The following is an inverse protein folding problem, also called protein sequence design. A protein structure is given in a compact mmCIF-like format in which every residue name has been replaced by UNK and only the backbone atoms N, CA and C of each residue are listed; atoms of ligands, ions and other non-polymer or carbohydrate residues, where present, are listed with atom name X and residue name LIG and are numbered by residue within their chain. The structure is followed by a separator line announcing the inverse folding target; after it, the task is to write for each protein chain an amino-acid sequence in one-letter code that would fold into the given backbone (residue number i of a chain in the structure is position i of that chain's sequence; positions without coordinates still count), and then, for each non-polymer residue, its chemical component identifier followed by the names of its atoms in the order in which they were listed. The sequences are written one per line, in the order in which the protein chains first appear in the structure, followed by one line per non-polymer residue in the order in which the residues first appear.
data_IF_263240212866
#
_entry.id   IF_263240212866
#
_cell.length_a   1.000
_cell.length_b   1.000
_cell.length_c   1.000
_cell.angle_alpha   90.00
_cell.angle_beta   90.00
_cell.angle_gamma   90.00
#
_symmetry.space_group_name_H-M   'P 1'
#
loop_
_entity.id
_entity.type
_entity.pdbx_description
1 polymer ?
#
# COMPACT_ATOMS: atom_id res chain seq x y z
N UNK A 1 -0.36 -14.79 -10.33
CA UNK A 1 -0.01 -15.87 -11.03
C UNK A 1 1.20 -14.91 -12.57
N UNK A 2 0.27 -14.22 -12.55
CA UNK A 2 0.66 -13.86 -14.39
C UNK A 2 1.09 -12.30 -13.98
N UNK A 3 1.25 -11.73 -12.82
CA UNK A 3 2.18 -10.41 -12.73
C UNK A 3 3.24 -10.18 -13.05
N UNK A 4 3.00 -9.84 -14.86
CA UNK A 4 4.36 -9.14 -15.25
C UNK A 4 4.95 -10.46 -15.60
N UNK A 5 4.68 -12.10 -15.76
CA UNK A 5 5.42 -12.69 -16.55
C UNK A 5 4.98 -13.35 -17.60
N UNK A 6 5.56 -13.26 -18.87
CA UNK A 6 5.14 -14.32 -20.22
C UNK A 6 5.18 -15.24 -19.79
N UNK A 7 4.42 -16.26 -19.90
CA UNK A 7 4.47 -17.79 -19.45
C UNK A 7 3.31 -18.86 -20.54
N UNK A 8 4.02 -20.22 -20.47
CA UNK A 8 3.46 -21.20 -21.19
C UNK A 8 2.11 -21.77 -20.39
N UNK A 9 1.19 -22.32 -21.34
CA UNK A 9 0.66 -23.06 -20.62
C UNK A 9 0.94 -24.42 -20.13
N UNK A 10 2.42 -25.08 -20.65
CA UNK A 10 2.88 -25.86 -19.58
C UNK A 10 3.30 -25.58 -18.33
N UNK A 11 3.79 -24.41 -18.19
CA UNK A 11 4.54 -23.88 -17.46
C UNK A 11 3.62 -23.57 -15.73
N UNK A 12 1.87 -22.96 -16.79
CA UNK A 12 0.56 -22.97 -15.72
C UNK A 12 0.50 -24.32 -15.65
N UNK A 13 0.45 -25.34 -16.15
CA UNK A 13 0.08 -26.33 -15.57
C UNK A 13 0.72 -26.87 -14.90
N UNK A 14 2.54 -26.71 -14.63
CA UNK A 14 3.29 -27.44 -13.50
C UNK A 14 3.11 -26.30 -12.68
N UNK A 15 2.78 -25.25 -12.64
CA UNK A 15 3.16 -24.59 -11.35
C UNK A 15 1.49 -24.74 -10.12
N UNK A 16 0.52 -25.39 -11.22
CA UNK A 16 -0.82 -24.35 -10.52
C UNK A 16 -1.40 -25.94 -10.38
N UNK A 17 0.15 -27.02 -10.68
CA UNK A 17 -0.62 -28.66 -10.41
C UNK A 17 -1.64 -29.53 -11.07
N UNK A 18 -2.46 -28.40 -12.16
CA UNK A 18 -3.67 -28.54 -12.73
C UNK A 18 -3.08 -29.70 -14.11
N UNK A 19 -3.97 -30.05 -14.81
CA UNK A 19 -3.82 -31.46 -15.73
C UNK A 19 -4.03 -30.05 -17.34
N UNK A 20 -3.52 -30.43 -18.49
CA UNK A 20 -3.05 -29.68 -19.11
C UNK A 20 -4.79 -29.55 -19.87
N UNK A 21 -5.52 -30.74 -20.21
CA UNK A 21 -6.58 -30.21 -20.55
C UNK A 21 -7.49 -29.68 -19.73
N UNK A 22 -7.14 -29.23 -18.66
CA UNK A 22 -7.65 -27.94 -17.57
C UNK A 22 -6.91 -26.77 -17.90
N UNK A 23 -6.53 -26.75 -17.65
CA UNK A 23 -4.99 -25.65 -18.12
C UNK A 23 -5.51 -24.86 -19.71
N UNK A 24 -5.49 -26.01 -20.75
CA UNK A 24 -6.29 -25.74 -22.15
C UNK A 24 -7.63 -25.36 -21.94
N UNK A 25 -8.43 -25.44 -21.75
CA UNK A 25 -9.89 -24.99 -21.20
C UNK A 25 -9.71 -23.80 -20.90
N UNK A 26 -9.34 -23.60 -19.68
CA UNK A 26 -9.32 -22.27 -18.83
C UNK A 26 -8.51 -21.14 -19.13
N UNK A 27 -7.23 -21.45 -19.40
CA UNK A 27 -6.62 -20.08 -20.93
C UNK A 27 -7.64 -19.84 -21.96
N UNK A 28 -7.99 -20.81 -22.51
CA UNK A 28 -8.57 -20.40 -24.01
C UNK A 28 -9.91 -19.51 -23.84
N UNK A 29 -10.52 -19.85 -22.70
CA UNK A 29 -11.91 -18.83 -22.11
C UNK A 29 -11.75 -17.35 -21.60
N UNK A 30 -10.11 -17.96 -20.89
CA UNK A 30 -9.35 -16.32 -20.19
C UNK A 30 -9.01 -15.13 -21.61
N UNK A 31 -8.40 -16.16 -22.50
CA UNK A 31 -8.09 -15.86 -23.90
C UNK A 31 -9.39 -15.05 -25.08
N UNK A 32 -10.63 -16.11 -25.11
CA UNK A 32 -11.72 -15.58 -25.66
C UNK A 32 -12.42 -14.38 -24.60
N UNK A 33 -12.42 -14.36 -23.65
CA UNK A 33 -12.82 -12.96 -22.98
C UNK A 33 -11.58 -11.68 -22.73
N UNK A 34 -10.64 -11.99 -23.75
CA UNK A 34 -9.37 -10.78 -23.38
C UNK A 34 -8.83 -10.44 -22.64
N UNK A 35 -8.84 -11.28 -21.48
CA UNK A 35 -8.17 -11.11 -20.18
C UNK A 35 -7.29 -11.28 -19.89
N UNK A 36 -6.73 -12.36 -20.89
CA UNK A 36 -4.93 -12.84 -21.38
C UNK A 36 -5.04 -12.79 -22.87
N UNK A 37 -3.92 -12.49 -23.33
CA UNK A 37 -3.12 -12.51 -24.74
C UNK A 37 -2.07 -13.18 -25.28
N UNK A 38 -1.75 -13.70 -26.46
CA UNK A 38 -0.99 -13.97 -27.10
C UNK A 38 0.52 -13.15 -27.19
N UNK A 39 1.42 -13.01 -26.38
CA UNK A 39 2.40 -11.91 -26.43
C UNK A 39 3.63 -12.75 -27.39
N UNK A 40 3.73 -13.49 -28.10
CA UNK A 40 4.47 -13.65 -28.73
C UNK A 40 5.23 -15.53 -28.75
N UNK A 41 6.41 -15.78 -28.79
CA UNK A 41 7.07 -17.11 -28.71
C UNK A 41 7.70 -17.70 -27.80
N UNK A 42 7.21 -18.54 -27.04
CA UNK A 42 8.18 -18.88 -25.76
C UNK A 42 9.34 -19.48 -26.10
N UNK A 43 10.91 -18.98 -25.77
CA UNK A 43 11.81 -19.97 -25.57
C UNK A 43 11.39 -21.29 -24.94
N UNK A 44 11.74 -22.14 -26.39
CA UNK A 44 12.19 -23.62 -26.22
C UNK A 44 13.50 -24.19 -26.01
N UNK A 45 13.40 -24.86 -25.00
CA UNK A 45 14.51 -25.97 -25.21
C UNK A 45 14.80 -27.18 -25.91
N UNK A 46 13.70 -27.10 -27.48
CA UNK A 46 13.78 -28.58 -27.96
C UNK A 46 11.99 -28.79 -28.55
N UNK A 47 11.23 -28.62 -29.67
CA UNK A 47 10.40 -28.91 -30.22
C UNK A 47 9.55 -28.21 -30.72
N UNK A 48 7.97 -27.90 -31.13
CA UNK A 48 7.07 -26.93 -31.66
C UNK A 48 6.93 -25.92 -30.44
N UNK A 49 7.95 -24.59 -30.97
CA UNK A 49 7.82 -23.11 -30.01
C UNK A 49 6.45 -23.20 -29.34
N UNK A 50 6.36 -23.07 -27.72
CA UNK A 50 4.79 -22.84 -27.33
C UNK A 50 4.48 -21.77 -27.37
N UNK A 51 3.42 -20.67 -27.49
CA UNK A 51 2.83 -19.63 -27.58
C UNK A 51 2.98 -18.95 -26.28
N UNK A 52 3.82 -17.86 -26.07
CA UNK A 52 3.59 -17.20 -24.95
C UNK A 52 2.72 -16.50 -24.70
N UNK A 53 2.24 -16.51 -23.48
CA UNK A 53 1.05 -15.75 -22.59
C UNK A 53 0.99 -14.77 -22.00
N UNK A 54 0.76 -13.77 -21.69
CA UNK A 54 0.40 -12.89 -20.94
C UNK A 54 -1.15 -12.26 -20.50
N UNK A 55 -1.24 -11.21 -19.28
CA UNK A 55 -1.99 -10.35 -19.17
C UNK A 55 -2.51 -9.33 -19.92
N UNK A 56 -3.77 -9.38 -20.74
CA UNK A 56 -3.50 -8.11 -21.24
C UNK A 56 -3.75 -7.05 -20.60
N UNK A 57 -3.22 -5.92 -20.27
CA UNK A 57 -3.06 -4.94 -19.46
C UNK A 57 -3.99 -3.96 -19.48
N UNK A 58 -4.57 -3.88 -20.44
CA UNK A 58 -5.36 -2.79 -21.24
C UNK A 58 -6.82 -3.64 -20.58
N UNK A 59 -7.04 -4.26 -20.25
CA UNK A 59 -8.40 -5.17 -20.38
C UNK A 59 -9.51 -4.46 -19.46
N UNK A 60 -8.84 -4.34 -18.13
CA UNK A 60 -9.29 -3.13 -17.39
C UNK A 60 -8.60 -1.94 -16.39
N UNK A 61 -9.27 -1.16 -16.09
CA UNK A 61 -8.45 -0.41 -15.18
C UNK A 61 -9.20 0.07 -13.97
N UNK A 62 -8.74 0.44 -12.65
CA UNK A 62 -9.16 1.23 -11.46
C UNK A 62 -8.34 2.02 -11.16
N UNK A 63 -9.46 2.89 -10.69
CA UNK A 63 -8.59 4.02 -9.72
C UNK A 63 -8.22 3.81 -8.58
N UNK A 64 -7.18 5.11 -7.81
CA UNK A 64 -7.19 4.92 -6.32
C UNK A 64 -7.05 6.30 -6.01
N UNK A 65 -7.50 6.94 -5.10
CA UNK A 65 -7.42 8.04 -4.54
C UNK A 65 -6.71 7.62 -2.72
N UNK A 66 -5.86 8.47 -2.32
CA UNK A 66 -5.70 8.77 -1.05
C UNK A 66 -5.90 9.76 -0.74
N UNK A 67 -6.89 9.77 0.05
CA UNK A 67 -7.18 11.45 1.19
C UNK A 67 -6.08 11.34 2.29
N UNK A 68 -5.56 12.78 2.24
CA UNK A 68 -4.89 13.36 3.57
C UNK A 68 -5.26 14.55 4.16
N UNK A 69 -4.82 15.16 5.22
CA UNK A 69 -5.28 16.05 5.91
C UNK A 69 -5.29 17.26 4.64
N UNK A 70 -4.21 17.67 3.41
CA UNK A 70 -3.80 18.50 3.08
C UNK A 70 -3.80 18.37 1.56
N UNK A 71 -3.91 16.85 0.80
CA UNK A 71 -3.80 16.44 -0.63
C UNK A 71 -4.71 15.49 -0.65
N UNK A 72 -5.35 15.58 -1.88
CA UNK A 72 -5.37 14.15 -2.30
C UNK A 72 -4.40 13.76 -3.72
N UNK A 73 -4.68 12.38 -3.33
CA UNK A 73 -3.11 11.27 -4.70
C UNK A 73 -3.98 10.68 -5.22
N UNK A 74 -4.43 10.78 -6.43
CA UNK A 74 -5.01 10.04 -7.58
C UNK A 74 -3.79 9.13 -8.14
N UNK A 75 -4.06 7.33 -8.48
CA UNK A 75 -3.66 7.21 -9.31
C UNK A 75 -4.48 6.68 -10.19
N UNK A 76 -3.93 5.76 -11.71
CA UNK A 76 -4.62 5.06 -12.57
C UNK A 76 -4.39 4.03 -12.93
N UNK A 77 -4.27 2.91 -12.56
CA UNK A 77 -3.90 1.40 -12.47
C UNK A 77 -4.59 0.45 -13.71
N UNK A 78 -3.75 -0.54 -14.52
CA UNK A 78 -4.02 -1.55 -14.99
C UNK A 78 -3.87 -2.94 -14.71
N UNK A 79 -4.67 -3.47 -15.01
CA UNK A 79 -4.65 -4.81 -14.79
C UNK A 79 -3.46 -5.64 -14.51
N UNK A 80 -2.15 -4.91 -14.72
CA UNK A 80 -0.79 -5.24 -15.18
C UNK A 80 0.22 -4.27 -13.70
N UNK A 81 -1.05 -4.18 -12.96
CA UNK A 81 -0.10 -3.14 -11.94
C UNK A 81 0.67 -1.92 -12.02
N UNK A 82 0.51 -1.70 -13.43
CA UNK A 82 1.28 -0.62 -14.02
C UNK A 82 0.56 0.79 -13.19
N UNK A 83 1.19 2.12 -13.06
CA UNK A 83 0.58 3.13 -13.03
C UNK A 83 0.36 3.93 -14.24
N UNK A 84 -0.65 4.31 -14.53
CA UNK A 84 -0.84 4.46 -15.94
C UNK A 84 -1.01 6.37 -15.87
N UNK A 85 -1.28 6.99 -14.79
CA UNK A 85 -1.55 8.37 -14.57
C UNK A 85 -1.77 8.39 -13.15
N UNK A 86 -1.28 9.39 -12.69
CA UNK A 86 -1.14 9.95 -11.27
C UNK A 86 -0.59 11.47 -11.12
N UNK A 87 -2.01 11.40 -10.00
CA UNK A 87 -1.76 13.38 -9.70
C UNK A 87 -1.64 13.64 -8.00
N UNK A 88 -1.04 14.74 -7.70
CA UNK A 88 -1.38 15.73 -6.00
C UNK A 88 -1.68 16.40 -6.06
N UNK A 89 -2.97 16.66 -5.55
CA UNK A 89 -3.74 18.06 -5.58
C UNK A 89 -3.34 18.49 -4.37
N UNK A 90 -2.96 19.61 -4.09
CA UNK A 90 -3.49 19.98 -2.74
C UNK A 90 -4.75 20.31 -2.61
N UNK A 91 -5.67 19.65 -1.41
CA UNK A 91 -6.94 20.02 -1.27
C UNK A 91 -7.07 19.80 0.00
N UNK A 92 -7.50 20.78 0.76
CA UNK A 92 -7.75 20.44 2.49
C UNK A 92 -8.92 19.82 2.97
N UNK A 93 -8.51 18.87 3.29
CA UNK A 93 -9.64 18.09 4.03
C UNK A 93 -10.67 19.23 4.90
N UNK A 94 -11.87 19.03 4.79
CA UNK A 94 -12.95 19.46 5.46
C UNK A 94 -14.14 18.27 5.58
N UNK A 95 -15.09 18.14 6.23
CA UNK A 95 -15.85 17.64 6.89
C UNK A 95 -17.25 17.65 5.94
N UNK A 96 -17.30 18.73 5.25
CA UNK A 96 -18.33 19.25 4.32
C UNK A 96 -18.47 18.65 2.66
N UNK A 97 -19.80 19.05 2.90
CA UNK A 97 -20.14 17.94 1.44
C UNK A 97 -19.92 18.76 0.01
N UNK A 98 -19.87 20.01 0.49
CA UNK A 98 -18.71 20.97 -1.03
C UNK A 98 -17.48 20.31 -1.12
N UNK A 99 -16.78 19.45 0.12
CA UNK A 99 -15.50 18.76 -0.17
C UNK A 99 -15.29 17.22 -0.91
N UNK A 100 -16.66 16.86 -0.83
CA UNK A 100 -16.90 15.71 -1.35
C UNK A 100 -17.32 16.12 -3.27
N UNK A 101 -17.86 17.16 -3.11
CA UNK A 101 -18.10 17.42 -4.78
C UNK A 101 -16.85 18.08 -5.51
N UNK A 102 -15.96 19.02 -4.51
CA UNK A 102 -14.70 19.30 -4.93
C UNK A 102 -13.74 17.92 -5.38
N UNK A 103 -13.50 16.89 -4.46
CA UNK A 103 -13.44 15.78 -4.84
C UNK A 103 -13.72 14.79 -6.33
N UNK A 104 -14.99 14.53 -5.92
CA UNK A 104 -15.27 13.96 -7.34
C UNK A 104 -15.66 14.89 -8.55
N UNK A 105 -14.99 16.37 -8.69
CA UNK A 105 -15.05 16.91 -9.92
C UNK A 105 -13.37 16.89 -10.43
N UNK A 106 -12.49 16.89 -9.53
CA UNK A 106 -11.15 16.54 -9.09
C UNK A 106 -10.85 15.35 -10.17
N UNK A 107 -11.83 14.28 -9.71
CA UNK A 107 -11.71 12.37 -10.53
C UNK A 107 -12.31 12.47 -11.82
N UNK A 108 -13.38 13.61 -11.96
CA UNK A 108 -13.94 13.72 -13.27
C UNK A 108 -12.96 14.30 -14.52
N UNK A 109 -11.50 15.27 -13.21
CA UNK A 109 -10.97 16.25 -14.94
C UNK A 109 -9.95 14.94 -15.17
N UNK A 110 -9.32 14.17 -13.75
CA UNK A 110 -8.55 13.33 -13.64
C UNK A 110 -8.63 12.20 -14.85
N UNK A 111 -10.16 11.81 -15.34
CA UNK A 111 -10.52 10.62 -15.83
C UNK A 111 -10.35 11.06 -17.36
N UNK A 112 -10.67 12.69 -17.92
CA UNK A 112 -10.86 13.03 -18.92
C UNK A 112 -10.25 12.67 -20.17
N UNK A 113 -10.36 11.81 -20.94
CA UNK A 113 -9.20 11.42 -22.13
C UNK A 113 -8.73 10.39 -21.98
N UNK A 114 -8.70 10.02 -21.05
CA UNK A 114 -7.69 8.44 -20.79
C UNK A 114 -8.12 7.25 -20.45
N UNK A 115 -9.31 7.15 -20.42
CA UNK A 115 -10.44 5.47 -20.68
C UNK A 115 -11.40 5.41 -21.47
N UNK A 116 -11.86 4.15 -22.20
CA UNK A 116 -13.15 4.37 -22.88
C UNK A 116 -13.65 3.14 -20.93
N UNK A 117 -14.82 4.42 -21.20
CA UNK A 117 -15.94 4.54 -19.63
C UNK A 117 -15.80 3.01 -19.54
N UNK A 118 -16.11 2.13 -20.24
CA UNK A 118 -16.16 0.41 -19.92
C UNK A 118 -15.18 -0.11 -19.35
N UNK A 119 -13.99 0.25 -19.51
CA UNK A 119 -12.51 -0.40 -18.99
C UNK A 119 -12.67 0.07 -17.62
N UNK A 120 -13.35 0.78 -16.82
CA UNK A 120 -12.97 1.14 -15.11
C UNK A 120 -13.84 0.81 -14.45
N UNK A 121 -12.91 -0.15 -13.56
CA UNK A 121 -13.66 -1.10 -12.50
C UNK A 121 -14.14 -0.27 -11.38
N UNK A 122 -13.58 0.78 -10.84
CA UNK A 122 -14.39 1.59 -10.05
C UNK A 122 -13.21 2.16 -9.05
N UNK A 123 -13.41 2.96 -8.10
CA UNK A 123 -12.52 3.97 -7.54
C UNK A 123 -12.16 3.59 -6.07
N UNK A 124 -10.85 2.95 -5.72
CA UNK A 124 -10.84 2.80 -4.08
C UNK A 124 -10.21 3.68 -3.95
N UNK A 125 -10.52 3.96 -2.75
CA UNK A 125 -10.49 5.66 -1.92
C UNK A 125 -9.80 5.01 -0.24
N UNK A 126 -8.50 5.51 -0.03
CA UNK A 126 -7.96 4.93 1.00
C UNK A 126 -8.04 6.16 2.02
N UNK A 127 -7.92 6.14 3.25
CA UNK A 127 -8.53 7.24 3.77
C UNK A 127 -7.82 6.68 5.57
N UNK A 128 -7.08 7.47 5.88
CA UNK A 128 -6.17 7.45 7.44
C UNK A 128 -7.49 7.29 8.63
N UNK A 129 -7.38 6.26 9.35
CA UNK A 129 -8.28 6.11 10.78
C UNK A 129 -9.30 4.83 10.38
N UNK A 130 -10.05 4.51 11.07
CA UNK A 130 -10.52 3.36 11.65
C UNK A 130 -11.93 2.89 10.33
N UNK A 131 -11.94 2.48 9.74
CA UNK A 131 -13.31 2.43 8.77
C UNK A 131 -14.14 1.37 9.15
N UNK A 132 -15.45 1.18 9.25
CA UNK A 132 -16.49 0.56 9.33
C UNK A 132 -16.70 0.51 7.75
N UNK A 133 -16.56 -0.63 6.95
CA UNK A 133 -16.53 -0.72 5.59
C UNK A 133 -17.85 -0.64 5.55
N UNK A 134 -18.90 -2.09 6.35
CA UNK A 134 -20.71 -1.99 5.98
C UNK A 134 -21.41 -0.95 6.23
N UNK A 135 -21.06 -0.01 7.07
CA UNK A 135 -21.87 1.03 7.54
C UNK A 135 -20.89 2.10 6.57
N UNK A 136 -19.95 2.22 5.73
CA UNK A 136 -19.53 3.09 5.60
C UNK A 136 -18.98 4.63 6.27
N UNK A 137 -18.56 4.16 7.16
CA UNK A 137 -18.33 5.33 8.38
C UNK A 137 -16.73 5.45 8.96
N UNK A 138 -16.34 6.32 9.04
CA UNK A 138 -14.99 6.47 9.43
C UNK A 138 -15.57 6.59 10.70
N UNK A 139 -15.07 5.44 11.68
CA UNK A 139 -15.48 6.02 13.11
C UNK A 139 -14.57 6.65 13.69
N UNK A 140 -13.01 6.57 13.82
CA UNK A 140 -12.35 7.70 14.07
C UNK A 140 -10.88 8.63 13.30
N UNK A 141 -11.05 9.33 12.69
CA UNK A 141 -9.59 9.67 12.73
C UNK A 141 -8.87 11.26 13.51
N UNK A 142 -7.69 10.59 13.27
CA UNK A 142 -6.96 11.42 14.46
C UNK A 142 -6.53 12.61 13.31
N UNK A 143 -5.99 12.02 12.35
CA UNK A 143 -5.31 12.54 11.01
C UNK A 143 -6.23 13.76 10.41
N UNK A 144 -7.53 12.94 10.44
CA UNK A 144 -8.79 14.09 9.65
C UNK A 144 -9.44 14.61 10.91
N UNK A 145 -9.25 14.48 11.91
CA UNK A 145 -10.37 15.28 13.31
C UNK A 145 -11.54 15.01 13.00
N UNK A 146 -11.73 13.71 12.58
CA UNK A 146 -13.47 13.12 12.30
C UNK A 146 -13.73 12.00 13.00
N UNK A 147 -14.95 12.11 13.52
CA UNK A 147 -15.71 11.06 14.48
C UNK A 147 -16.98 10.51 14.00
N UNK A 148 -17.18 9.52 13.69
CA UNK A 148 -18.49 9.00 12.95
C UNK A 148 -19.07 9.66 11.91
N UNK A 149 -18.20 9.40 11.45
CA UNK A 149 -17.85 10.75 9.76
C UNK A 149 -18.46 9.85 8.63
N UNK A 150 -19.58 9.91 7.92
CA UNK A 150 -20.31 8.90 7.03
C UNK A 150 -20.07 9.56 5.34
N UNK A 151 -19.19 7.82 4.54
CA UNK A 151 -18.40 8.65 3.68
C UNK A 151 -19.26 8.38 2.05
N UNK A 152 -21.01 7.97 2.64
CA UNK A 152 -21.73 7.60 1.62
C UNK A 152 -22.52 8.76 0.75
N UNK A 153 -21.60 10.31 1.00
CA UNK A 153 -21.88 11.31 0.50
C UNK A 153 -20.86 11.64 -0.69
N UNK A 154 -19.37 11.07 -0.05
CA UNK A 154 -18.40 11.24 -1.15
C UNK A 154 -18.79 9.70 -2.07
N UNK A 155 -19.20 8.65 -1.91
CA UNK A 155 -19.33 7.45 -2.41
C UNK A 155 -20.78 8.12 -3.86
N UNK A 156 -21.60 8.67 -3.07
CA UNK A 156 -22.53 9.21 -4.07
C UNK A 156 -21.94 10.52 -5.15
N UNK A 157 -21.05 10.72 -5.12
CA UNK A 157 -20.20 12.23 -5.77
C UNK A 157 -19.48 11.55 -6.51
N UNK A 158 -18.91 10.61 -6.60
CA UNK A 158 -18.08 9.57 -6.97
C UNK A 158 -19.02 9.31 -8.21
N UNK A 159 -20.21 8.62 -8.54
CA UNK A 159 -21.05 8.22 -9.35
C UNK A 159 -20.43 6.80 -10.26
N UNK A 160 -19.56 6.11 -9.23
CA UNK A 160 -18.99 4.57 -9.52
C UNK A 160 -18.87 3.83 -8.61
N UNK A 161 -18.62 2.75 -9.06
CA UNK A 161 -18.36 1.97 -7.76
C UNK A 161 -17.09 2.14 -6.33
N UNK A 162 -17.49 2.22 -5.35
CA UNK A 162 -16.82 3.30 -4.71
C UNK A 162 -16.15 1.76 -3.58
N UNK A 163 -14.44 1.59 -3.20
CA UNK A 163 -14.06 0.76 -1.72
C UNK A 163 -13.63 2.04 -0.98
N UNK A 164 -13.99 1.68 -0.10
CA UNK A 164 -13.08 2.16 1.28
C UNK A 164 -12.20 1.59 1.69
N UNK A 165 -10.80 2.10 2.37
CA UNK A 165 -10.21 1.20 2.78
C UNK A 165 -9.07 2.10 3.84
N UNK A 166 -8.37 1.57 5.00
CA UNK A 166 -7.61 2.62 5.88
C UNK A 166 -6.35 2.79 5.05
N UNK A 167 -5.99 3.29 4.98
CA UNK A 167 -4.51 4.08 4.60
C UNK A 167 -3.19 3.26 4.74
N UNK A 168 -3.70 2.38 5.88
CA UNK A 168 -2.03 1.56 6.11
C UNK A 168 -2.79 0.27 5.16
N UNK A 169 -3.73 -0.54 5.67
CA UNK A 169 -4.15 -1.55 5.07
C UNK A 169 -4.23 -1.36 3.68
N UNK A 170 -4.80 -0.34 3.02
CA UNK A 170 -4.77 -0.21 1.43
C UNK A 170 -2.74 -0.03 0.77
N UNK A 171 -2.38 0.32 1.81
CA UNK A 171 -0.98 0.12 1.27
C UNK A 171 -0.52 -1.37 1.09
N UNK A 172 -0.48 -1.86 2.18
CA UNK A 172 -0.53 -3.50 2.50
C UNK A 172 -0.66 -4.35 1.42
N UNK A 173 -2.47 -3.95 0.49
CA UNK A 173 -2.97 -4.68 -0.41
C UNK A 173 -1.91 -4.07 -1.92
N UNK A 174 -1.23 -2.94 -1.91
CA UNK A 174 -1.12 -3.26 -3.08
C UNK A 174 0.67 -3.49 -3.46
N UNK A 175 1.16 -4.27 -2.35
CA UNK A 175 1.98 -5.44 -1.90
C UNK A 175 1.83 -7.08 -3.02
N UNK A 176 2.25 -7.53 -3.17
CA UNK A 176 1.82 -8.51 -3.99
C UNK A 176 2.09 -9.94 -3.09
N UNK A 177 0.90 -10.58 -2.75
CA UNK A 177 0.24 -10.89 -1.91
C UNK A 177 1.22 -12.83 -1.57
N UNK A 178 1.29 -13.13 -3.02
CA UNK A 178 2.08 -14.53 -3.16
C UNK A 178 3.17 -14.27 -2.69
N UNK A 179 4.00 -13.31 -2.82
CA UNK A 179 5.50 -12.68 -1.96
C UNK A 179 5.32 -12.76 -0.43
N UNK A 180 4.07 -12.38 -0.02
CA UNK A 180 4.16 -11.75 1.27
C UNK A 180 2.99 -12.11 1.97
N UNK A 181 2.56 -13.73 1.81
CA UNK A 181 1.33 -14.22 2.93
C UNK A 181 1.07 -13.86 4.19
N UNK A 182 2.40 -14.07 4.97
CA UNK A 182 2.18 -13.02 6.31
C UNK A 182 3.29 -12.33 6.66
N UNK A 183 2.80 -10.92 6.75
CA UNK A 183 3.76 -9.50 6.61
C UNK A 183 2.72 -8.72 7.56
N UNK A 184 3.47 -8.18 7.88
CA UNK A 184 3.85 -6.35 8.78
C UNK A 184 3.94 -5.11 7.77
N UNK A 185 3.05 -4.71 7.33
CA UNK A 185 3.36 -3.32 6.71
C UNK A 185 3.45 -1.84 7.88
N UNK A 186 4.64 -1.50 8.07
CA UNK A 186 4.69 -0.17 8.23
C UNK A 186 4.57 1.19 7.54
N UNK A 187 3.17 1.77 7.60
CA UNK A 187 3.47 2.89 7.52
C UNK A 187 3.74 4.30 7.72
N UNK A 188 5.03 4.89 7.23
CA UNK A 188 6.18 5.91 7.82
C UNK A 188 5.70 7.13 7.05
N UNK A 189 4.74 7.03 7.14
CA UNK A 189 4.05 8.81 7.11
C UNK A 189 3.82 9.84 7.83
N UNK A 190 3.56 10.87 7.41
CA UNK A 190 3.58 11.81 8.32
C UNK A 190 3.07 11.49 9.86
N UNK A 191 2.33 10.31 10.10
CA UNK A 191 2.03 9.36 11.03
C UNK A 191 2.16 8.13 11.09
N UNK A 192 2.57 7.40 11.72
CA UNK A 192 2.81 5.98 10.92
C UNK A 192 1.51 4.88 11.88
N UNK A 193 1.15 4.64 10.42
CA UNK A 193 0.15 3.70 10.26
C UNK A 193 0.77 2.12 10.15
N UNK A 194 0.12 0.88 10.19
CA UNK A 194 0.40 0.04 10.24
C UNK A 194 -0.72 -1.18 9.63
N UNK A 195 -0.29 -1.78 8.95
CA UNK A 195 -1.37 -3.16 8.60
C UNK A 195 -0.94 -4.73 8.55
N UNK A 196 -1.43 -5.69 8.73
CA UNK A 196 -1.10 -6.89 8.75
C UNK A 196 -2.04 -7.83 8.63
N UNK A 197 -1.36 -8.45 7.66
CA UNK A 197 -1.69 -9.68 6.56
C UNK A 197 -1.13 -11.42 7.28
N UNK A 198 -2.16 -11.54 6.92
CA UNK A 198 -2.53 -13.35 7.32
C UNK A 198 -3.12 -14.79 6.19
N UNK A 199 -2.32 -15.58 5.91
CA UNK A 199 -2.25 -15.96 4.85
C UNK A 199 -2.85 -15.05 3.62
N UNK A 200 -2.35 -14.25 3.37
CA UNK A 200 -2.93 -13.14 2.33
C UNK A 200 -4.07 -12.34 2.61
N UNK A 201 -4.95 -12.54 3.32
CA UNK A 201 -5.35 -11.56 3.65
C UNK A 201 -5.11 -10.40 4.92
N UNK A 202 -6.05 -9.56 4.75
CA UNK A 202 -6.20 -8.66 5.68
C UNK A 202 -6.18 -8.58 7.34
N UNK A 203 -5.93 -8.80 8.03
CA UNK A 203 -6.29 -8.82 9.37
C UNK A 203 -6.72 -7.81 10.20
N UNK A 204 -8.01 -7.28 10.37
CA UNK A 204 -7.99 -6.17 10.89
C UNK A 204 -8.71 -6.38 12.55
N UNK A 205 -8.69 -7.46 12.85
CA UNK A 205 -9.09 -7.49 14.37
C UNK A 205 -10.37 -7.38 14.18
N UNK A 206 -10.65 -7.74 15.65
CA UNK A 206 -12.56 -7.87 15.79
C UNK A 206 -13.20 -6.44 16.10
N UNK A 207 -12.55 -5.55 16.15
CA UNK A 207 -13.22 -4.13 16.53
C UNK A 207 -12.35 -3.16 15.12
N UNK A 208 -11.73 -3.43 14.22
CA UNK A 208 -11.47 -2.97 13.27
C UNK A 208 -10.02 -1.76 13.90
N UNK A 209 -9.16 -2.52 14.80
CA UNK A 209 -8.46 -1.68 15.55
C UNK A 209 -6.99 -2.42 15.11
N UNK A 210 -6.59 -4.19 14.51
CA UNK A 210 -5.64 -4.33 14.77
C UNK A 210 -4.17 -3.92 13.53
N UNK A 211 -3.51 -4.07 13.26
CA UNK A 211 -2.14 -2.66 12.97
C UNK A 211 -1.97 -1.25 13.30
N UNK A 212 -2.11 -0.87 14.66
CA UNK A 212 -2.32 0.53 15.23
C UNK A 212 -1.23 0.24 15.61
N UNK A 213 0.18 -0.15 15.25
CA UNK A 213 1.32 -0.03 15.62
C UNK A 213 2.46 1.24 16.03
N UNK A 214 1.72 2.12 15.81
CA UNK A 214 1.89 3.51 15.80
C UNK A 214 1.37 3.97 17.31
N UNK A 215 0.44 3.19 17.78
CA UNK A 215 0.10 3.55 18.99
C UNK A 215 0.53 2.72 20.55
N UNK A 216 1.38 1.97 19.90
CA UNK A 216 2.44 0.62 20.82
C UNK A 216 3.14 2.08 21.89
N UNK A 217 3.21 1.59 23.01
CA UNK A 217 4.40 2.30 23.42
C UNK A 217 5.69 1.69 23.64
N UNK A 218 6.63 2.92 22.59
CA UNK A 218 7.84 2.61 22.37
C UNK A 218 8.78 3.19 23.69
N UNK A 219 8.26 4.38 24.18
CA UNK A 219 9.13 4.62 25.57
C UNK A 219 7.76 4.96 26.73
N UNK A 220 7.72 4.28 27.59
CA UNK A 220 7.30 5.11 28.67
C UNK A 220 7.24 6.03 29.45
N UNK A 221 6.13 6.81 29.16
CA UNK A 221 6.63 8.28 30.01
C UNK A 221 7.23 9.60 28.79
N UNK A 222 7.36 8.70 27.61
CA UNK A 222 8.22 9.95 26.62
C UNK A 222 7.43 10.15 26.04
N UNK A 223 7.96 11.46 24.43
CA UNK A 223 7.13 12.10 23.98
C UNK A 223 5.50 11.90 24.01
N UNK A 224 4.97 13.14 23.62
CA UNK A 224 3.72 13.26 23.23
C UNK A 224 3.18 12.92 22.02
N UNK A 225 1.75 11.72 21.98
CA UNK A 225 1.48 11.12 20.72
C UNK A 225 0.24 12.23 20.34
N UNK A 226 -0.05 12.76 19.55
CA UNK A 226 -1.70 13.26 19.16
C UNK A 226 -2.92 12.25 19.48
N UNK A 227 -2.91 11.24 19.84
CA UNK A 227 -3.74 10.37 20.17
C UNK A 227 -3.83 10.62 21.71
N UNK A 228 -3.09 11.66 22.28
CA UNK A 228 -3.37 12.11 23.77
C UNK A 228 -2.59 11.03 24.71
N UNK A 229 -1.98 9.87 24.30
CA UNK A 229 -0.62 9.35 25.18
C UNK A 229 0.65 9.83 25.10
N UNK A 230 1.38 9.08 26.25
CA UNK A 230 2.98 9.43 25.67
C UNK A 230 3.35 8.07 26.18
N UNK A 231 4.75 8.12 24.86
CA UNK A 231 5.43 7.22 23.88
C UNK A 231 5.47 6.10 23.42
N UNK A 232 4.16 6.99 22.48
CA UNK A 232 3.97 5.51 21.53
C UNK A 232 4.36 6.14 20.33
N UNK A 233 5.14 5.23 19.51
CA UNK A 233 6.08 4.95 18.36
C UNK A 233 5.71 5.34 17.54
N UNK A 234 4.58 6.03 17.03
CA UNK A 234 4.29 7.39 16.06
C UNK A 234 5.41 8.56 16.37
N UNK A 235 5.29 9.05 17.90
CA UNK A 235 6.21 9.89 18.16
C UNK A 235 7.65 10.14 18.06
N UNK A 236 7.95 9.02 17.75
CA UNK A 236 9.85 8.26 17.37
C UNK A 236 9.70 8.64 15.70
N UNK A 237 8.76 7.31 15.08
CA UNK A 237 9.00 6.74 13.98
C UNK A 237 7.97 7.18 12.77
N UNK A 238 7.38 8.14 13.23
CA UNK A 238 6.56 8.58 11.78
C UNK A 238 7.85 9.90 11.29
N UNK A 239 7.20 9.80 9.88
CA UNK A 239 7.92 11.42 9.13
C UNK A 239 8.18 12.46 9.81
N UNK A 240 6.72 13.33 10.65
CA UNK A 240 6.79 14.27 11.22
C UNK A 240 7.88 14.64 12.10
N UNK A 241 8.73 13.22 12.63
CA UNK A 241 9.79 13.32 13.56
C UNK A 241 10.75 14.32 12.80
N UNK A 242 10.61 13.80 11.70
CA UNK A 242 12.21 13.99 10.78
C UNK A 242 12.08 15.70 10.40
N UNK A 243 10.63 15.64 9.63
CA UNK A 243 10.33 16.97 9.32
C UNK A 243 9.96 17.77 9.94
N UNK A 244 10.42 18.01 11.06
CA UNK A 244 9.56 18.50 12.66
C UNK A 244 8.62 19.47 12.25
N UNK A 245 7.12 18.52 12.04
CA UNK A 245 5.96 18.99 11.91
C UNK A 245 5.69 19.77 10.64
N UNK A 246 6.18 19.36 9.15
CA UNK A 246 6.38 20.17 7.85
C UNK A 246 7.20 21.46 8.10
N UNK A 247 7.85 21.27 8.75
CA UNK A 247 8.70 23.02 8.80
C UNK A 247 9.88 22.30 7.75
N UNK A 248 10.15 21.18 7.23
CA UNK A 248 10.95 20.87 6.18
C UNK A 248 10.41 19.84 5.79
N UNK A 249 10.97 19.80 4.17
CA UNK A 249 10.54 18.37 3.54
C UNK A 249 11.41 17.38 3.78
N UNK A 250 10.85 15.89 3.60
CA UNK A 250 11.75 14.88 3.90
C UNK A 250 13.15 15.28 3.08
N UNK A 251 12.80 15.32 1.73
CA UNK A 251 13.90 15.42 0.47
C UNK A 251 15.09 16.31 1.76
N UNK A 252 14.61 17.56 1.86
CA UNK A 252 15.17 18.65 2.27
C UNK A 252 15.94 18.52 3.20
N UNK A 253 15.58 17.44 4.48
CA UNK A 253 15.88 16.16 5.47
C UNK A 253 17.52 15.87 5.00
N UNK A 254 16.96 14.91 4.21
CA UNK A 254 18.09 14.27 3.24
C UNK A 254 19.27 15.01 3.07
N UNK A 255 18.73 16.01 2.15
CA UNK A 255 19.92 16.79 1.71
C UNK A 255 21.06 16.93 2.68
N UNK A 256 20.27 17.53 3.87
CA UNK A 256 21.02 17.53 5.12
C UNK A 256 21.84 16.05 5.83
N UNK A 257 21.39 15.17 5.93
CA UNK A 257 22.24 14.03 5.68
C UNK A 257 23.41 13.89 5.32
N UNK A 258 22.93 13.99 3.40
CA UNK A 258 23.94 13.88 2.70
C UNK A 258 25.17 15.03 2.90
N UNK A 259 24.82 16.28 2.82
CA UNK A 259 25.44 17.28 3.24
C UNK A 259 26.39 17.09 4.83
N UNK A 260 26.31 16.30 5.37
CA UNK A 260 26.90 15.77 6.42
C UNK A 260 26.17 17.05 7.60
N UNK A 261 25.37 17.08 7.51
CA UNK A 261 25.00 17.96 9.18
C UNK A 261 24.88 17.19 10.37
N UNK A 262 25.43 17.23 11.33
CA UNK A 262 25.81 16.84 12.37
C UNK A 262 24.30 16.69 13.06
N UNK A 263 23.87 17.50 13.31
CA UNK A 263 22.37 17.72 14.11
C UNK A 263 21.27 16.65 13.05
N UNK A 264 21.11 16.67 11.98
CA UNK A 264 20.04 15.98 11.18
C UNK A 264 20.34 14.35 10.96
N UNK A 265 22.04 14.21 11.36
CA UNK A 265 22.37 12.68 11.50
C UNK A 265 22.37 11.98 12.92
N UNK A 266 22.25 13.14 13.67
CA UNK A 266 22.09 12.68 15.00
C UNK A 266 20.49 12.32 15.20
N UNK A 267 20.17 12.80 14.85
CA UNK A 267 18.03 12.79 14.85
C UNK A 267 18.23 11.71 13.82
N UNK A 268 18.68 11.57 12.68
CA UNK A 268 18.43 10.42 12.15
C UNK A 268 18.53 9.09 12.93
N UNK A 269 20.17 8.91 13.21
CA UNK A 269 20.70 7.65 14.29
C UNK A 269 19.58 7.22 15.10
N UNK A 270 18.86 8.82 15.85
CA UNK A 270 17.95 8.28 17.04
C UNK A 270 16.83 7.52 16.10
N UNK A 271 16.45 8.95 15.42
CA UNK A 271 15.14 8.07 14.85
C UNK A 271 15.61 5.95 14.18
N UNK A 272 16.28 5.69 13.45
CA UNK A 272 16.67 4.47 12.74
C UNK A 272 16.83 3.65 14.36
N UNK A 273 17.52 3.97 15.43
CA UNK A 273 17.44 3.65 16.89
C UNK A 273 16.25 2.95 17.09
N UNK A 274 14.97 4.04 17.40
CA UNK A 274 13.60 3.66 17.92
C UNK A 274 12.60 2.98 16.74
N UNK A 275 13.18 2.79 15.53
CA UNK A 275 12.62 2.26 14.59
C UNK A 275 13.05 0.64 14.62
N UNK A 276 14.82 0.61 15.01
CA UNK A 276 14.72 -0.72 15.35
C UNK A 276 14.34 -1.46 16.21
N UNK A 277 14.05 -0.67 17.55
CA UNK A 277 13.31 -1.21 19.01
C UNK A 277 11.57 -2.10 17.99
N UNK A 278 10.95 -0.76 17.40
CA UNK A 278 9.53 -1.10 17.30
C UNK A 278 9.67 -2.22 16.42
N UNK A 279 10.58 -2.87 15.05
CA UNK A 279 10.46 -3.88 14.24
C UNK A 279 11.37 -5.17 15.13
N UNK A 280 12.27 -4.78 15.90
CA UNK A 280 12.43 -5.94 16.89
C UNK A 280 11.26 -6.51 17.69
N UNK A 281 10.41 -5.67 18.56
CA UNK A 281 9.53 -5.87 19.10
C UNK A 281 8.15 -6.55 18.38
N UNK A 282 7.78 -5.87 16.90
CA UNK A 282 6.75 -6.97 16.04
C UNK A 282 7.52 -8.11 15.53
N UNK A 283 8.37 -8.13 15.30
CA UNK A 283 9.35 -9.78 15.23
C UNK A 283 9.16 -10.56 15.90
N UNK A 284 9.39 -10.37 17.14
CA UNK A 284 9.03 -11.00 18.54
C UNK A 284 7.74 -11.26 18.51
N UNK A 285 6.57 -11.01 18.58
CA UNK A 285 5.12 -10.65 18.67
C UNK A 285 4.65 -11.93 17.89
N UNK A 286 5.16 -11.92 16.10
CA UNK A 286 4.66 -12.17 14.81
C UNK A 286 5.28 -13.04 14.51
N UNK A 287 6.67 -13.04 14.45
CA UNK A 287 7.35 -13.90 13.59
C UNK A 287 7.19 -13.71 11.93
N UNK A 288 7.00 -12.81 11.50
CA UNK A 288 6.52 -12.25 10.05
C UNK A 288 7.77 -11.36 9.36
N UNK A 289 7.82 -11.23 8.02
CA UNK A 289 8.13 -10.36 7.39
C UNK A 289 7.74 -9.41 7.62
N UNK A 290 8.48 -7.90 7.58
CA UNK A 290 7.74 -6.51 8.10
C UNK A 290 8.57 -5.55 6.95
N UNK A 291 7.59 -5.40 6.42
CA UNK A 291 7.68 -4.11 5.06
C UNK A 291 7.34 -2.69 5.41
N UNK A 292 8.73 -1.87 4.83
CA UNK A 292 8.60 -0.61 5.14
C UNK A 292 8.48 0.14 4.05
N UNK A 293 7.10 1.02 4.64
CA UNK A 293 6.52 1.49 3.53
C UNK A 293 6.72 2.91 3.68
N UNK A 294 5.34 3.67 2.96
CA UNK A 294 5.44 5.17 2.99
C UNK A 294 6.60 6.16 2.34
N UNK A 295 6.73 7.46 2.51
CA UNK A 295 7.58 8.49 2.28
C UNK A 295 8.80 8.26 2.68
N UNK A 296 8.83 7.81 4.45
CA UNK A 296 10.54 7.62 4.83
C UNK A 296 11.02 5.66 4.20
N UNK A 297 9.99 4.56 3.98
CA UNK A 297 10.34 3.64 3.70
C UNK A 297 10.84 3.31 2.05
N UNK A 298 10.44 4.64 1.60
CA UNK A 298 11.02 4.83 0.30
C UNK A 298 12.29 5.62 0.07
N UNK A 299 12.45 6.05 1.27
CA UNK A 299 14.34 6.82 1.81
C UNK A 299 14.89 5.62 2.32
N UNK A 300 14.35 4.54 3.27
CA UNK A 300 15.37 3.55 4.15
C UNK A 300 15.86 2.21 3.29
N UNK A 301 15.34 2.10 1.40
CA UNK A 301 16.37 1.80 0.55
C UNK A 301 17.38 1.79 0.71
N UNK A 302 18.24 2.77 0.84
CA UNK A 302 19.32 3.29 0.88
C UNK A 302 19.93 3.00 2.49
N UNK A 303 19.20 2.69 3.07
CA UNK A 303 19.74 2.91 4.91
C UNK A 303 19.28 1.56 5.28
N UNK A 304 19.27 0.57 4.54
CA UNK A 304 18.27 -1.07 5.06
C UNK A 304 19.76 -1.49 5.76
N UNK A 305 21.32 -1.40 5.26
CA UNK A 305 22.62 -1.96 6.20
C UNK A 305 22.34 -1.31 7.48
N UNK A 306 22.56 -0.42 7.52
CA UNK A 306 22.59 0.28 9.19
C UNK A 306 21.03 0.28 10.24
N UNK A 307 20.38 -0.01 8.90
CA UNK A 307 18.65 0.15 9.86
C UNK A 307 19.46 -1.59 10.62
N UNK A 308 19.51 -2.41 9.55
CA UNK A 308 19.53 -4.02 10.04
C UNK A 308 20.91 -4.30 10.87
N UNK A 309 21.84 -3.38 11.34
CA UNK A 309 22.97 -3.47 12.45
C UNK A 309 21.85 -3.34 13.41
N UNK A 310 21.34 -2.22 13.56
CA UNK A 310 20.38 -1.60 14.68
C UNK A 310 20.23 -2.90 15.28
N UNK A 311 19.37 -3.43 14.38
CA UNK A 311 18.11 -4.38 14.48
C UNK A 311 18.65 -5.72 15.22
N UNK A 312 19.81 -5.64 14.31
CA UNK A 312 20.54 -7.42 14.58
C UNK A 312 20.94 -7.03 16.78
N UNK A 313 21.11 -5.55 16.95
CA UNK A 313 21.39 -5.45 18.08
C UNK A 313 20.39 -5.44 19.13
N UNK A 314 19.01 -6.05 18.88
CA UNK A 314 18.13 -6.22 19.85
C UNK A 314 17.58 -7.76 19.48
N UNK A 315 18.10 -8.30 18.92
CA UNK A 315 17.36 -9.74 18.19
C UNK A 315 18.17 -10.47 18.56
N UNK A 316 18.29 -11.23 19.34
CA UNK A 316 18.92 -12.46 20.15
C UNK A 316 18.55 -13.94 19.53
N UNK A 317 17.85 -13.97 18.46
CA UNK A 317 17.30 -15.15 17.80
C UNK A 317 17.36 -16.06 16.58
N UNK A 318 17.85 -14.65 15.78
CA UNK A 318 17.94 -14.62 14.27
C UNK A 318 19.40 -14.19 13.91
N UNK A 319 20.19 -14.46 12.90
CA UNK A 319 21.61 -14.19 12.73
C UNK A 319 21.52 -13.31 11.59
N UNK A 320 20.43 -12.87 10.98
CA UNK A 320 19.89 -11.98 9.86
C UNK A 320 19.18 -10.80 10.07
N UNK A 321 18.69 -10.08 9.53
CA UNK A 321 17.06 -9.36 9.22
C UNK A 321 16.39 -9.57 7.60
N UNK A 322 16.90 -10.72 6.97
CA UNK A 322 16.17 -11.47 5.83
C UNK A 322 14.74 -11.21 5.30
N UNK A 323 13.95 -11.00 6.80
CA UNK A 323 12.88 -10.66 7.29
C UNK A 323 12.29 -8.67 7.10
N UNK A 324 12.86 -8.10 6.69
CA UNK A 324 13.11 -6.52 6.47
C UNK A 324 12.95 -6.37 5.33
N UNK A 325 11.73 -6.39 4.38
CA UNK A 325 11.68 -6.19 2.83
C UNK A 325 10.95 -4.41 2.85
N UNK A 326 11.73 -3.99 1.61
CA UNK A 326 11.35 -2.80 1.50
C UNK A 326 10.30 -3.00 0.54
N UNK A 327 9.23 -1.76 0.20
CA UNK A 327 7.89 -1.57 -0.38
C UNK A 327 8.06 -1.53 -1.84
N UNK A 328 6.98 -1.94 -2.22
CA UNK A 328 7.33 -1.92 -3.82
C UNK A 328 6.73 -0.46 -4.60
N UNK A 329 5.74 0.29 -4.00
CA UNK A 329 5.25 1.05 -3.99
C UNK A 329 5.78 2.29 -2.79
N UNK A 330 6.05 3.65 -3.04
CA UNK A 330 6.56 4.70 -2.25
C UNK A 330 5.31 5.46 -1.77
N UNK A 331 5.13 6.54 -2.61
CA UNK A 331 4.57 7.66 -2.04
C UNK A 331 2.76 6.55 -2.47
N UNK A 332 2.94 6.19 -3.44
CA UNK A 332 1.43 6.04 -4.31
C UNK A 332 0.92 4.78 -3.86
N UNK A 333 1.38 3.96 -2.89
CA UNK A 333 1.20 2.54 -1.98
C UNK A 333 -0.27 2.52 -2.42
N UNK A 334 -0.94 3.56 -0.74
CA UNK A 334 -1.96 3.75 -0.17
C UNK A 334 -3.45 3.45 -1.60
N UNK A 335 -2.66 4.58 -2.61
CA UNK A 335 -3.24 4.87 -3.65
C UNK A 335 -3.94 3.57 -4.65
N UNK A 336 -2.64 2.78 -5.09
CA UNK A 336 -2.63 1.86 -5.57
C UNK A 336 -3.20 0.66 -4.97
N UNK A 337 -3.12 0.30 -4.13
CA UNK A 337 -3.63 -1.10 -3.16
C UNK A 337 -5.14 -0.56 -2.62
N UNK A 338 -5.49 0.68 -2.99
CA UNK A 338 -7.39 0.68 -2.57
C UNK A 338 -7.53 0.20 -4.19
N UNK A 339 -7.15 0.93 -5.36
CA UNK A 339 -7.70 0.49 -6.56
C UNK A 339 -7.32 -1.20 -6.92
N UNK A 340 -6.72 -1.89 -6.67
CA UNK A 340 -6.32 -3.43 -6.52
C UNK A 340 -7.48 -4.04 -6.29
N UNK A 341 -8.21 -3.54 -5.19
CA UNK A 341 -9.68 -4.22 -4.54
C UNK A 341 -10.49 -4.57 -5.81
N UNK A 342 -10.81 -3.51 -6.57
CA UNK A 342 -11.80 -3.81 -8.11
C UNK A 342 -11.04 -5.24 -9.20
N UNK A 343 -9.82 -5.20 -9.21
CA UNK A 343 -8.87 -6.33 -9.91
C UNK A 343 -9.36 -7.71 -9.11
N UNK A 344 -8.88 -7.26 -8.00
CA UNK A 344 -9.03 -9.09 -7.04
C UNK A 344 -10.62 -8.96 -7.11
N UNK A 345 -11.61 -8.24 -6.69
CA UNK A 345 -13.24 -8.23 -7.09
C UNK A 345 -13.79 -9.06 -8.48
N UNK A 346 -13.17 -8.49 -9.12
CA UNK A 346 -13.48 -8.84 -10.95
C UNK A 346 -12.98 -10.24 -10.98
N UNK A 347 -12.04 -10.18 -11.02
CA UNK A 347 -11.18 -12.10 -10.74
C UNK A 347 -11.85 -13.27 -10.40
N UNK A 348 -12.47 -12.83 -9.51
CA UNK A 348 -13.23 -13.83 -8.48
C UNK A 348 -15.11 -13.69 -9.25
N UNK A 349 -15.44 -13.28 -10.30
CA UNK A 349 -16.90 -12.85 -10.60
C UNK A 349 -16.38 -13.28 -12.32
N UNK A 350 -15.04 -13.43 -12.89
CA UNK A 350 -15.21 -14.08 -13.91
C UNK A 350 -15.50 -15.46 -14.55
#
# INVERSE_FOLDING_TARGET
MLNNHVTSKAEIAKELNLSMPTVLANVNDLLEKGVLEETGEYASTGGRKAKSIGINKSYCHAMGILITANHIEMVLVNLGDEIIKKDRIRLKFTAELSYCTEVAQKVKTFLEGELAKDTLLGIGVAIPGIIDQKERIVLKSHALAIENYSLRFLEQALELPVYFENDANAAMLAEKKQKYPNAIYLSLNHTLGGAFCIDGKLFRGQNQKAGEFGHMILVPGGRKCYCGKSGCADAYCAASVLTQDNRQSLDAFMEKIESGDEKNLQTWNEYLDHLAVLISNLRMAYDVDIILGGDVGGVLSDYMIPLGEKVMAYNGFEHDVSYLKNCSYKKEASAVGAAKYFFTKHMVEL
#
